data_IF_843773230266
#
_entry.id   IF_843773230266
#
_cell.length_a   1.000
_cell.length_b   1.000
_cell.length_c   1.000
_cell.angle_alpha   90.00
_cell.angle_beta   90.00
_cell.angle_gamma   90.00
#
_symmetry.space_group_name_H-M   'P 1'
#
loop_
_entity.id
_entity.type
_entity.pdbx_description
1 polymer ?
#
# COMPACT_ATOMS: atom_id res chain seq x y z
N UNK A 1 -32.31 -51.71 -37.21
CA UNK A 1 -31.74 -52.94 -36.75
C UNK A 1 -30.00 -52.95 -36.78
N UNK A 2 -29.68 -53.73 -35.35
CA UNK A 2 -28.47 -53.41 -34.54
C UNK A 2 -27.92 -52.71 -33.74
N UNK A 3 -28.04 -52.88 -32.45
CA UNK A 3 -27.68 -52.73 -31.74
C UNK A 3 -26.02 -52.23 -31.12
N UNK A 4 -26.00 -51.18 -29.90
CA UNK A 4 -24.87 -50.39 -29.60
C UNK A 4 -24.55 -52.12 -28.32
N UNK A 5 -23.30 -51.91 -28.04
CA UNK A 5 -23.21 -52.25 -26.66
C UNK A 5 -22.19 -51.39 -25.99
N UNK A 6 -22.40 -51.25 -24.94
CA UNK A 6 -21.82 -50.27 -23.85
C UNK A 6 -20.83 -50.83 -23.38
N UNK A 7 -19.42 -50.17 -23.48
CA UNK A 7 -18.21 -50.63 -22.39
C UNK A 7 -18.10 -49.95 -21.09
N UNK A 8 -18.20 -50.66 -20.01
CA UNK A 8 -18.09 -50.57 -18.90
C UNK A 8 -16.54 -50.57 -18.22
N UNK A 9 -16.96 -49.83 -17.07
CA UNK A 9 -15.42 -48.77 -16.22
C UNK A 9 -14.89 -49.92 -15.58
N UNK A 10 -14.41 -51.32 -16.05
CA UNK A 10 -13.56 -52.02 -15.08
C UNK A 10 -12.57 -52.69 -15.84
N UNK A 11 -12.15 -52.52 -17.32
CA UNK A 11 -11.23 -53.25 -17.74
C UNK A 11 -9.68 -52.41 -17.60
N UNK A 12 -9.66 -51.59 -16.74
CA UNK A 12 -8.21 -50.90 -17.09
C UNK A 12 -7.52 -51.22 -15.82
N UNK A 13 -7.27 -51.72 -14.66
CA UNK A 13 -7.02 -52.27 -13.42
C UNK A 13 -6.01 -54.06 -13.28
N UNK A 14 -5.87 -54.17 -14.67
CA UNK A 14 -4.91 -55.54 -14.43
C UNK A 14 -3.56 -55.56 -15.48
N UNK A 15 -3.02 -55.02 -15.15
CA UNK A 15 -1.42 -55.57 -15.63
C UNK A 15 -0.32 -54.62 -15.75
N UNK A 16 0.36 -54.26 -14.35
CA UNK A 16 1.74 -54.54 -14.61
C UNK A 16 2.45 -54.58 -13.24
N UNK A 17 2.87 -55.90 -12.95
CA UNK A 17 3.59 -56.08 -11.90
C UNK A 17 4.94 -56.63 -12.43
N UNK A 18 6.50 -55.66 -12.19
CA UNK A 18 7.25 -56.36 -12.22
C UNK A 18 8.32 -55.58 -13.43
N UNK A 19 8.66 -54.59 -12.82
CA UNK A 19 10.74 -54.66 -12.79
C UNK A 19 10.65 -53.53 -12.11
N UNK A 20 11.91 -53.87 -11.02
CA UNK A 20 12.42 -53.32 -10.48
C UNK A 20 14.21 -52.81 -11.07
N UNK A 21 14.31 -51.62 -11.36
CA UNK A 21 15.71 -50.56 -11.83
C UNK A 21 15.39 -49.47 -11.16
N UNK A 22 16.49 -49.30 -10.04
CA UNK A 22 16.80 -48.09 -9.82
C UNK A 22 17.67 -47.22 -10.98
N UNK A 23 16.32 -45.91 -11.03
CA UNK A 23 16.92 -44.54 -11.48
C UNK A 23 16.68 -43.56 -11.06
N UNK A 24 17.11 -42.55 -10.26
CA UNK A 24 16.88 -41.87 -9.73
C UNK A 24 16.65 -40.81 -10.45
N UNK A 25 15.75 -39.76 -11.14
CA UNK A 25 15.42 -38.78 -11.69
C UNK A 25 15.36 -38.03 -10.89
N UNK A 26 15.72 -36.43 -11.27
CA UNK A 26 16.44 -35.17 -10.69
C UNK A 26 14.82 -34.59 -10.48
N UNK A 27 14.38 -34.34 -9.31
CA UNK A 27 13.32 -33.56 -8.72
C UNK A 27 14.60 -31.58 -9.19
N UNK A 28 13.24 -31.41 -9.84
CA UNK A 28 13.56 -29.73 -10.39
C UNK A 28 13.60 -29.47 -8.94
N UNK A 29 14.64 -28.40 -8.28
CA UNK A 29 14.10 -27.68 -7.54
C UNK A 29 13.22 -26.32 -7.79
N UNK A 30 12.49 -25.69 -7.39
CA UNK A 30 11.72 -24.23 -7.22
C UNK A 30 12.86 -23.91 -7.01
N UNK A 31 13.53 -23.13 -7.98
CA UNK A 31 14.46 -21.92 -7.78
C UNK A 31 14.15 -20.98 -6.97
N UNK A 32 13.92 -20.68 -5.66
CA UNK A 32 14.67 -19.90 -4.55
C UNK A 32 15.80 -19.13 -4.80
N UNK A 33 15.25 -17.85 -5.63
CA UNK A 33 16.27 -17.06 -5.69
C UNK A 33 16.24 -16.69 -4.01
N UNK A 34 17.00 -16.81 -3.29
CA UNK A 34 17.81 -15.96 -1.99
C UNK A 34 19.13 -15.70 -2.73
N UNK A 35 19.39 -14.63 -3.04
CA UNK A 35 20.65 -14.87 -3.07
C UNK A 35 21.54 -14.46 -2.01
N UNK A 36 22.15 -15.79 -2.38
CA UNK A 36 23.59 -15.81 -1.35
C UNK A 36 25.04 -14.70 -1.46
N UNK A 37 24.57 -14.00 -0.64
CA UNK A 37 25.24 -13.11 -0.32
C UNK A 37 26.72 -13.82 0.31
N UNK A 38 27.79 -14.14 -0.42
CA UNK A 38 28.90 -14.63 0.44
C UNK A 38 29.69 -13.92 1.56
N UNK A 39 29.60 -14.87 2.45
CA UNK A 39 29.77 -13.88 3.93
C UNK A 39 31.57 -13.57 3.61
N UNK A 40 31.93 -12.05 4.26
CA UNK A 40 32.24 -11.23 4.41
C UNK A 40 32.92 -11.36 6.07
N UNK A 41 33.48 -12.20 6.67
CA UNK A 41 34.08 -11.73 8.00
C UNK A 41 33.99 -10.71 8.08
N UNK A 42 33.56 -9.94 9.36
CA UNK A 42 34.17 -8.55 9.49
C UNK A 42 35.19 -8.80 10.31
N UNK A 43 36.22 -7.80 9.89
CA UNK A 43 37.63 -7.98 10.56
C UNK A 43 37.33 -7.01 12.17
N UNK A 44 37.53 -7.39 13.17
CA UNK A 44 37.33 -7.28 14.20
C UNK A 44 38.28 -5.60 14.46
N UNK A 45 37.33 -4.41 14.83
CA UNK A 45 38.34 -3.51 15.31
C UNK A 45 38.16 -2.23 14.49
N UNK A 46 36.45 -2.10 14.43
CA UNK A 46 36.09 -0.81 14.03
C UNK A 46 35.06 -0.06 14.87
N UNK A 47 35.60 1.05 16.42
CA UNK A 47 34.82 1.29 17.10
C UNK A 47 33.69 2.10 16.28
N UNK A 48 32.36 1.95 16.95
CA UNK A 48 31.63 2.72 16.62
C UNK A 48 32.00 4.10 16.33
N UNK A 49 31.75 5.03 15.46
CA UNK A 49 31.85 6.21 15.24
C UNK A 49 30.86 6.90 16.07
N UNK A 50 31.79 7.73 16.71
CA UNK A 50 30.69 8.72 17.42
C UNK A 50 29.75 9.08 16.79
N UNK A 51 28.60 9.53 17.15
CA UNK A 51 27.82 9.67 16.24
C UNK A 51 27.41 11.43 16.90
N UNK A 52 27.96 12.06 15.67
CA UNK A 52 28.19 13.76 15.63
C UNK A 52 26.75 14.41 15.97
N UNK A 53 27.43 15.34 17.46
CA UNK A 53 26.31 15.94 18.09
C UNK A 53 25.58 16.44 17.31
N UNK A 54 24.06 16.14 17.31
CA UNK A 54 23.39 16.66 17.06
C UNK A 54 22.57 18.35 17.05
N UNK A 55 22.95 18.72 15.51
CA UNK A 55 22.27 20.68 15.74
C UNK A 55 21.33 20.51 16.70
N UNK A 56 20.90 21.97 17.09
CA UNK A 56 20.04 21.99 17.51
C UNK A 56 18.52 21.86 17.22
N UNK A 57 18.24 21.08 17.61
CA UNK A 57 16.90 20.46 17.21
C UNK A 57 15.69 21.66 17.46
N UNK A 58 14.79 21.48 16.62
CA UNK A 58 13.81 22.62 16.42
C UNK A 58 12.94 21.73 17.44
N UNK A 59 11.86 22.69 17.71
CA UNK A 59 11.20 22.41 18.93
C UNK A 59 10.06 21.12 18.75
N UNK A 60 9.80 20.37 19.60
CA UNK A 60 9.60 18.74 19.58
C UNK A 60 7.70 19.19 19.84
N UNK A 61 7.13 18.34 19.90
CA UNK A 61 5.60 18.61 20.23
C UNK A 61 5.41 18.46 21.19
N UNK A 62 4.53 19.22 22.24
CA UNK A 62 4.20 18.79 23.64
C UNK A 62 3.58 17.52 23.15
N UNK A 63 4.56 16.67 24.12
CA UNK A 63 4.12 15.22 24.39
C UNK A 63 2.53 14.86 25.07
N UNK A 64 2.26 13.85 24.97
CA UNK A 64 0.68 13.32 25.74
C UNK A 64 1.18 13.20 27.52
N UNK A 65 2.72 12.83 27.62
CA UNK A 65 2.77 12.67 28.98
C UNK A 65 4.31 12.82 29.06
N UNK A 66 5.08 12.52 30.63
CA UNK A 66 6.09 13.34 30.74
C UNK A 66 7.15 12.17 30.50
N UNK A 67 6.80 11.22 30.02
CA UNK A 67 7.27 10.04 29.67
C UNK A 67 8.89 10.30 28.65
N UNK A 68 9.58 10.09 29.10
CA UNK A 68 10.96 10.22 28.57
C UNK A 68 10.82 9.12 27.17
N UNK A 69 10.43 8.16 26.70
CA UNK A 69 10.35 7.56 26.02
C UNK A 69 9.41 7.99 24.34
N UNK A 70 8.94 9.04 24.59
CA UNK A 70 8.48 9.74 23.84
C UNK A 70 9.55 10.53 22.71
N UNK A 71 10.19 11.55 23.58
CA UNK A 71 11.15 12.18 23.28
C UNK A 71 12.58 10.92 22.24
N UNK A 72 12.50 10.39 23.13
CA UNK A 72 13.90 9.25 22.38
C UNK A 72 13.14 8.40 21.52
N UNK A 73 12.00 8.54 21.49
CA UNK A 73 11.75 7.74 19.93
C UNK A 73 11.49 8.38 18.97
N UNK A 74 11.24 9.93 18.60
CA UNK A 74 10.82 10.85 18.39
C UNK A 74 12.08 11.46 17.31
N UNK A 75 13.48 11.36 18.26
CA UNK A 75 14.22 11.46 17.84
C UNK A 75 14.90 10.43 16.83
N UNK A 76 14.90 9.39 17.37
CA UNK A 76 15.47 8.20 16.68
C UNK A 76 14.52 8.08 15.21
N UNK A 77 13.16 8.34 15.33
CA UNK A 77 12.32 8.04 13.92
C UNK A 77 12.74 9.63 12.93
N UNK A 78 13.10 10.64 13.60
CA UNK A 78 13.68 11.47 12.55
C UNK A 78 15.24 11.18 12.09
N UNK A 79 15.72 10.20 13.23
CA UNK A 79 16.99 10.07 12.70
C UNK A 79 16.89 8.79 11.27
N UNK A 80 16.19 7.79 11.42
CA UNK A 80 15.59 7.11 10.10
C UNK A 80 14.98 7.88 9.00
N UNK A 81 14.05 8.61 8.96
CA UNK A 81 13.74 9.37 7.93
C UNK A 81 15.06 10.43 7.36
N UNK A 82 16.12 11.01 8.16
CA UNK A 82 16.92 11.78 7.74
C UNK A 82 18.28 10.94 6.76
N UNK A 83 17.71 9.60 7.37
CA UNK A 83 19.09 8.67 6.71
C UNK A 83 18.19 7.94 5.49
N UNK A 84 17.07 8.09 5.03
CA UNK A 84 16.27 7.65 4.03
C UNK A 84 16.16 8.40 3.25
N UNK A 85 16.44 10.02 3.39
CA UNK A 85 16.32 10.80 2.28
C UNK A 85 17.32 10.59 1.25
N UNK A 86 17.29 9.83 0.17
CA UNK A 86 18.54 9.74 -0.75
C UNK A 86 18.00 9.89 -2.56
N UNK A 87 18.89 10.24 -3.02
CA UNK A 87 19.08 10.57 -4.71
C UNK A 87 18.70 9.28 -5.11
N UNK A 88 17.57 9.11 -6.27
CA UNK A 88 17.43 7.63 -7.35
C UNK A 88 18.27 8.19 -8.68
N UNK A 89 18.29 6.97 -9.08
CA UNK A 89 19.69 6.58 -10.12
C UNK A 89 19.42 7.48 -11.23
N UNK A 90 18.11 8.02 -11.43
CA UNK A 90 18.07 9.06 -12.72
C UNK A 90 16.68 10.21 -12.33
N UNK A 91 16.91 10.70 -11.17
CA UNK A 91 16.15 11.93 -10.56
C UNK A 91 16.85 12.20 -9.49
N UNK A 92 17.10 13.87 -10.20
CA UNK A 92 18.48 14.28 -9.38
C UNK A 92 18.04 15.22 -8.05
N UNK A 93 16.84 14.82 -7.63
CA UNK A 93 16.02 15.80 -6.41
C UNK A 93 15.97 14.23 -5.11
N UNK A 94 16.36 14.55 -3.72
CA UNK A 94 16.52 13.53 -3.14
C UNK A 94 15.03 13.32 -2.85
N UNK A 95 14.61 11.61 -2.52
CA UNK A 95 13.39 11.63 -2.19
C UNK A 95 13.17 10.90 -0.70
N UNK A 96 12.23 10.47 -0.11
CA UNK A 96 12.16 9.91 0.76
C UNK A 96 11.72 8.25 0.33
N UNK A 97 13.23 7.13 0.92
CA UNK A 97 12.65 6.29 0.41
C UNK A 97 11.98 5.67 1.35
N UNK A 98 10.91 4.22 1.21
CA UNK A 98 10.95 3.01 2.03
C UNK A 98 11.46 3.09 2.99
N UNK A 99 12.56 2.50 3.18
CA UNK A 99 13.84 1.91 4.01
C UNK A 99 13.84 0.80 4.31
N UNK A 100 14.37 0.09 5.35
CA UNK A 100 14.02 -1.36 5.76
C UNK A 100 14.93 -1.80 4.37
N UNK A 101 14.28 -3.09 3.93
CA UNK A 101 14.78 -4.24 2.94
C UNK A 101 14.12 -3.42 1.84
N UNK A 102 13.65 -2.38 1.82
CA UNK A 102 13.15 -1.70 0.37
C UNK A 102 14.16 -0.85 0.07
N UNK A 103 14.73 -0.50 -0.95
CA UNK A 103 15.71 -0.03 -1.28
C UNK A 103 15.43 0.65 -2.70
N UNK A 104 14.32 1.47 -1.93
CA UNK A 104 13.36 2.41 -3.40
C UNK A 104 11.88 3.33 -3.20
N UNK A 105 11.45 3.97 -3.92
CA UNK A 105 9.90 4.46 -3.97
C UNK A 105 8.64 3.23 -4.54
N UNK A 106 7.86 3.36 -3.99
CA UNK A 106 6.70 2.43 -4.63
C UNK A 106 5.17 3.23 -4.81
N UNK A 107 4.82 3.48 -6.13
CA UNK A 107 3.47 4.06 -5.98
C UNK A 107 2.82 4.14 -4.70
N UNK A 108 2.18 2.90 -4.26
CA UNK A 108 1.44 2.66 -3.17
C UNK A 108 1.59 3.48 -1.99
N UNK A 109 2.66 3.80 -2.07
CA UNK A 109 2.87 4.33 0.04
C UNK A 109 3.75 5.69 -0.39
N UNK A 110 4.90 5.90 -1.19
CA UNK A 110 5.94 7.15 -1.01
C UNK A 110 5.35 8.30 -1.57
N UNK A 111 4.16 8.97 -2.54
CA UNK A 111 3.87 9.70 -2.47
C UNK A 111 2.98 10.29 -0.78
N UNK A 112 2.06 9.48 -0.38
CA UNK A 112 1.51 9.88 0.86
C UNK A 112 2.95 10.12 2.12
N UNK A 113 4.30 9.00 1.98
CA UNK A 113 5.02 9.19 2.96
C UNK A 113 5.55 10.43 2.63
N UNK A 114 5.94 11.10 1.40
CA UNK A 114 6.52 12.41 1.33
C UNK A 114 5.61 13.48 1.74
N UNK A 115 4.29 13.26 1.11
CA UNK A 115 3.08 14.21 2.02
C UNK A 115 3.35 14.49 3.65
N UNK A 116 3.32 12.75 4.40
CA UNK A 116 3.20 12.83 5.52
C UNK A 116 4.49 13.49 6.40
N UNK A 117 5.52 13.46 5.61
CA UNK A 117 7.12 14.13 5.66
C UNK A 117 7.00 15.32 5.61
N UNK A 118 6.70 16.33 4.57
CA UNK A 118 6.26 17.41 4.33
C UNK A 118 5.87 18.23 5.37
N UNK A 119 4.35 17.66 6.45
CA UNK A 119 3.66 18.70 7.38
C UNK A 119 4.61 18.57 8.45
N UNK A 120 5.78 17.57 8.82
CA UNK A 120 6.91 17.66 9.65
C UNK A 120 7.65 19.04 9.35
N UNK A 121 7.88 19.79 8.69
CA UNK A 121 8.45 20.93 8.19
C UNK A 121 9.10 21.31 9.35
N UNK A 122 8.23 22.20 10.12
CA UNK A 122 8.26 23.06 11.36
C UNK A 122 9.26 21.91 12.43
N UNK A 123 9.38 20.86 12.59
CA UNK A 123 10.29 19.68 13.45
C UNK A 123 12.12 19.09 12.76
N UNK A 124 11.76 19.35 11.77
CA UNK A 124 12.90 18.91 10.98
C UNK A 124 13.86 19.84 9.98
N UNK A 125 15.00 20.36 10.82
CA UNK A 125 16.11 21.35 10.67
C UNK A 125 17.14 20.65 9.62
N UNK A 126 16.83 20.94 8.38
CA UNK A 126 18.05 20.63 7.01
C UNK A 126 19.37 21.27 6.93
N UNK A 127 20.26 20.51 6.84
CA UNK A 127 21.49 21.02 6.85
C UNK A 127 21.56 22.02 5.93
N UNK A 128 22.70 23.09 5.64
CA UNK A 128 22.79 23.75 4.80
C UNK A 128 23.23 22.72 3.44
N UNK A 129 22.54 23.05 2.30
CA UNK A 129 22.03 22.38 1.12
C UNK A 129 21.67 20.89 1.19
N UNK A 130 21.12 20.89 2.14
CA UNK A 130 20.17 19.41 2.53
C UNK A 130 18.27 19.60 2.05
N UNK A 131 17.94 19.03 1.48
CA UNK A 131 16.43 19.80 1.12
C UNK A 131 15.43 19.52 2.65
N UNK A 132 14.64 20.90 2.20
CA UNK A 132 13.34 20.39 3.24
C UNK A 132 12.65 20.00 3.05
N UNK A 133 11.67 18.80 4.36
CA UNK A 133 10.92 18.27 4.07
C UNK A 133 9.12 18.37 3.18
N UNK A 134 9.43 19.70 2.33
CA UNK A 134 8.26 20.05 1.45
C UNK A 134 8.66 19.82 0.04
N UNK A 135 10.67 20.07 -0.13
CA UNK A 135 10.88 19.57 -1.16
C UNK A 135 11.05 18.46 -1.84
N UNK A 136 11.32 17.38 -0.39
CA UNK A 136 11.14 15.81 -0.51
C UNK A 136 9.93 15.66 -0.76
N UNK A 137 9.03 15.88 -0.27
CA UNK A 137 7.41 15.54 -0.44
C UNK A 137 7.34 16.23 -2.18
N UNK A 138 7.69 16.76 -2.84
CA UNK A 138 7.21 17.53 -4.00
C UNK A 138 8.14 16.10 -4.79
N UNK A 139 9.13 15.94 -4.49
CA UNK A 139 10.40 14.87 -5.06
C UNK A 139 9.30 13.67 -5.14
N UNK A 140 8.97 12.85 -4.56
CA UNK A 140 8.42 11.74 -4.28
C UNK A 140 7.21 11.91 -4.75
N UNK A 141 6.70 12.72 -5.53
CA UNK A 141 5.52 12.94 -6.69
C UNK A 141 5.94 13.05 -7.86
N UNK A 142 7.04 14.12 -7.60
CA UNK A 142 8.13 14.24 -9.24
C UNK A 142 8.51 13.17 -9.98
N UNK A 143 9.19 12.37 -9.11
CA UNK A 143 9.91 11.23 -9.49
C UNK A 143 8.94 10.08 -10.10
N UNK A 144 7.62 9.78 -9.91
CA UNK A 144 6.73 8.94 -10.85
C UNK A 144 6.43 10.10 -11.65
N UNK A 145 6.28 11.08 -12.07
CA UNK A 145 5.93 11.77 -13.01
C UNK A 145 7.20 11.93 -14.44
N UNK A 146 8.35 11.99 -14.00
CA UNK A 146 9.33 12.17 -14.60
C UNK A 146 9.70 10.66 -15.27
N UNK A 147 9.36 9.79 -14.99
CA UNK A 147 9.58 8.37 -15.45
C UNK A 147 7.99 7.95 -15.94
N UNK A 148 7.04 9.07 -16.45
CA UNK A 148 5.68 8.32 -17.06
C UNK A 148 6.18 8.25 -18.22
N UNK A 149 5.64 6.81 -18.71
CA UNK A 149 5.68 6.30 -20.34
C UNK A 149 4.61 7.06 -21.15
N UNK A 150 5.09 7.17 -22.12
CA UNK A 150 4.84 7.94 -23.34
C UNK A 150 3.07 7.85 -23.54
N UNK A 151 3.16 6.70 -23.32
CA UNK A 151 1.28 5.76 -23.19
C UNK A 151 0.68 6.29 -22.02
N UNK A 152 1.40 6.99 -21.05
CA UNK A 152 0.72 7.10 -19.73
C UNK A 152 1.02 6.44 -18.52
N UNK A 153 1.48 5.54 -18.75
CA UNK A 153 1.98 4.61 -17.71
C UNK A 153 2.45 4.81 -16.72
N UNK A 154 2.15 5.36 -15.15
CA UNK A 154 2.96 4.95 -14.16
C UNK A 154 4.21 4.19 -13.55
N UNK A 155 5.25 4.21 -13.31
CA UNK A 155 5.96 3.13 -12.75
C UNK A 155 5.33 2.67 -11.04
N UNK A 156 5.40 1.33 -10.84
CA UNK A 156 4.78 0.96 -9.95
C UNK A 156 5.91 1.07 -8.69
N UNK A 157 7.30 1.65 -8.84
CA UNK A 157 8.26 1.12 -8.09
C UNK A 157 9.66 1.63 -9.22
N UNK A 158 10.09 2.36 -7.90
CA UNK A 158 11.81 3.46 -8.49
C UNK A 158 12.63 3.14 -7.29
N UNK A 159 13.84 2.31 -7.86
CA UNK A 159 14.53 1.87 -6.84
C UNK A 159 15.68 2.62 -7.00
N UNK A 160 16.26 1.89 -5.59
CA UNK A 160 18.12 2.95 -5.83
C UNK A 160 19.32 2.34 -6.46
N UNK A 161 19.01 0.77 -6.33
CA UNK A 161 20.14 -0.24 -7.40
C UNK A 161 19.53 0.32 -8.80
N UNK A 162 20.37 0.53 -9.63
CA UNK A 162 20.55 0.59 -10.89
C UNK A 162 21.46 -0.61 -11.74
N UNK A 163 20.77 -1.34 -11.53
CA UNK A 163 20.94 -2.55 -12.55
C UNK A 163 20.09 -2.59 -14.06
N UNK A 164 21.09 -1.58 -14.72
CA UNK A 164 20.82 -1.46 -16.43
C UNK A 164 19.77 -1.43 -16.54
N UNK A 165 18.42 -0.64 -16.57
CA UNK A 165 17.26 -0.15 -17.13
C UNK A 165 16.38 -1.25 -16.40
N UNK A 166 16.46 -1.69 -15.09
CA UNK A 166 15.51 -2.15 -14.40
C UNK A 166 15.36 -1.12 -13.20
N UNK A 167 15.50 -0.03 -12.47
CA UNK A 167 15.21 1.13 -11.38
C UNK A 167 14.04 1.11 -11.41
N UNK A 168 13.29 2.16 -12.69
CA UNK A 168 11.72 1.80 -12.73
C UNK A 168 10.54 0.33 -12.84
N UNK A 169 9.92 0.22 -12.26
CA UNK A 169 9.05 -1.21 -12.84
C UNK A 169 8.25 -0.48 -13.53
N UNK A 170 7.51 -1.34 -14.29
CA UNK A 170 6.24 -1.18 -15.01
C UNK A 170 5.57 -2.56 -14.72
N UNK A 171 5.74 -3.59 -13.93
CA UNK A 171 5.26 -5.04 -14.14
C UNK A 171 4.05 -5.37 -13.23
N UNK A 172 3.72 -4.08 -12.93
CA UNK A 172 2.07 -4.42 -11.71
C UNK A 172 1.52 -2.49 -11.90
N UNK A 173 0.57 -2.41 -11.70
CA UNK A 173 0.43 -1.09 -11.27
C UNK A 173 0.33 -0.24 -9.75
N UNK A 174 0.40 -1.20 -8.89
CA UNK A 174 0.45 -1.50 -7.78
C UNK A 174 0.46 0.13 -7.06
N UNK A 175 -1.26 0.29 -7.18
CA UNK A 175 -1.92 1.63 -6.44
C UNK A 175 -2.63 1.24 -4.88
N UNK A 176 -2.79 1.92 -4.16
CA UNK A 176 -3.35 1.84 -2.99
C UNK A 176 -3.75 3.66 -2.33
N UNK A 177 -2.80 4.16 -2.44
CA UNK A 177 -3.36 5.83 -2.34
C UNK A 177 -3.13 6.51 -3.62
N UNK A 178 -4.86 7.48 -3.96
CA UNK A 178 -4.05 8.35 -5.07
C UNK A 178 -2.82 8.76 -5.50
N UNK A 179 -2.26 8.96 -6.14
CA UNK A 179 -0.91 9.92 -6.51
C UNK A 179 -1.95 11.47 -6.41
N UNK A 180 -2.49 11.44 -7.49
CA UNK A 180 -3.72 12.32 -7.76
C UNK A 180 -4.02 13.49 -5.96
N UNK A 181 -4.30 12.55 -5.81
CA UNK A 181 -4.55 12.90 -4.09
C UNK A 181 -3.78 13.60 -3.40
N UNK A 182 -2.83 12.70 -3.10
CA UNK A 182 -1.84 13.12 -2.15
C UNK A 182 -1.01 14.80 -3.03
N UNK A 183 -0.65 14.85 -4.37
CA UNK A 183 -0.15 15.72 -4.93
C UNK A 183 -1.55 17.03 -4.70
N UNK A 184 -2.63 17.05 -4.67
CA UNK A 184 -3.44 17.63 -4.08
C UNK A 184 -3.37 18.51 -2.96
N UNK A 185 -2.80 17.28 -1.90
CA UNK A 185 -3.06 17.59 -0.76
C UNK A 185 -1.69 18.87 0.06
N UNK A 186 -0.81 18.07 -0.93
CA UNK A 186 0.55 18.79 -1.25
C UNK A 186 0.36 20.16 -1.86
N UNK A 187 -0.35 20.26 -2.75
CA UNK A 187 -0.37 21.77 -3.34
C UNK A 187 -0.98 22.70 -2.62
N UNK A 188 -2.14 21.99 -1.92
CA UNK A 188 -2.85 23.22 -0.89
C UNK A 188 -1.79 23.11 0.66
N UNK A 189 -0.50 22.51 0.61
CA UNK A 189 0.21 23.15 1.47
C UNK A 189 1.22 24.38 1.10
N UNK A 190 1.54 23.82 -0.57
CA UNK A 190 2.77 24.70 -1.30
C UNK A 190 2.36 26.21 -1.72
N UNK A 191 1.11 26.02 -2.38
CA UNK A 191 0.88 26.36 -3.48
C UNK A 191 1.48 26.45 -5.08
N UNK A 192 2.12 25.63 -4.77
CA UNK A 192 3.31 25.30 -6.16
C UNK A 192 2.45 24.86 -6.77
N UNK A 193 2.32 26.30 -8.38
CA UNK A 193 1.74 26.07 -9.22
C UNK A 193 2.36 25.04 -10.77
N UNK A 194 3.62 25.28 -10.83
CA UNK A 194 4.08 24.29 -11.65
C UNK A 194 3.69 22.34 -11.06
N UNK A 195 3.85 22.68 -9.97
CA UNK A 195 3.78 20.81 -9.39
C UNK A 195 2.43 20.69 -9.70
N UNK A 196 1.21 21.50 -9.66
CA UNK A 196 -0.28 21.28 -9.83
C UNK A 196 -0.54 20.88 -11.42
N UNK A 197 0.23 21.73 -12.06
CA UNK A 197 -0.19 21.83 -13.54
C UNK A 197 0.54 20.28 -14.41
N UNK A 198 2.20 19.87 -13.51
CA UNK A 198 2.62 18.71 -13.91
C UNK A 198 1.92 17.57 -13.40
N UNK A 199 1.42 18.07 -12.18
CA UNK A 199 0.07 16.28 -11.61
C UNK A 199 -0.98 16.36 -12.34
N UNK A 200 -1.40 17.81 -12.62
CA UNK A 200 -2.96 17.54 -13.54
C UNK A 200 -2.70 16.40 -14.73
N UNK A 201 -1.61 17.62 -15.66
CA UNK A 201 -1.09 16.54 -16.82
C UNK A 201 -1.28 15.05 -16.31
N UNK A 202 -0.32 14.27 -15.41
CA UNK A 202 0.38 13.17 -15.64
C UNK A 202 -0.43 12.21 -14.78
N UNK A 203 -0.93 12.62 -14.00
CA UNK A 203 -2.70 11.98 -13.56
C UNK A 203 -3.88 11.55 -14.87
N UNK A 204 -4.09 12.89 -14.92
CA UNK A 204 -4.98 12.89 -16.64
C UNK A 204 -4.50 11.79 -17.33
N UNK A 205 -3.18 11.57 -18.03
CA UNK A 205 -3.13 10.20 -18.55
C UNK A 205 -2.86 9.30 -18.00
N UNK A 206 -2.39 9.17 -16.65
CA UNK A 206 -2.64 7.60 -15.99
C UNK A 206 -4.26 7.00 -15.56
N UNK A 207 -4.80 7.97 -15.74
CA UNK A 207 -6.42 7.77 -15.41
C UNK A 207 -7.01 7.16 -16.95
N UNK A 208 -6.14 7.56 -18.08
CA UNK A 208 -7.03 7.15 -19.75
C UNK A 208 -5.85 5.63 -19.68
N UNK A 209 -4.84 5.49 -18.98
CA UNK A 209 -4.09 4.19 -19.47
C UNK A 209 -4.77 3.25 -18.60
N UNK A 210 -5.33 3.23 -17.12
CA UNK A 210 -5.77 2.98 -16.53
C UNK A 210 -7.43 1.80 -17.14
N UNK A 211 -8.05 3.00 -17.92
CA UNK A 211 -9.00 2.70 -18.76
C UNK A 211 -9.01 2.05 -20.06
N UNK A 212 -7.78 2.02 -19.97
CA UNK A 212 -7.67 1.55 -21.43
C UNK A 212 -6.92 -0.12 -21.26
N UNK A 213 -6.36 -0.25 -19.91
CA UNK A 213 -5.45 -1.90 -20.16
C UNK A 213 -5.63 -2.42 -18.78
N UNK A 214 -6.53 -1.83 -17.65
CA UNK A 214 -7.22 -2.53 -16.67
C UNK A 214 -8.64 -2.59 -16.31
N UNK A 215 -9.52 -2.19 -17.69
CA UNK A 215 -10.97 -2.26 -17.75
C UNK A 215 -11.14 -3.37 -18.94
N UNK A 216 -10.02 -4.40 -19.11
CA UNK A 216 -10.44 -5.03 -20.14
C UNK A 216 -11.83 -6.09 -20.44
N UNK A 217 -12.48 -5.79 -19.40
CA UNK A 217 -14.06 -6.66 -19.70
C UNK A 217 -14.91 -5.39 -19.83
N UNK A 218 -14.64 -3.89 -19.66
CA UNK A 218 -15.67 -3.28 -19.76
C UNK A 218 -16.86 -2.83 -19.25
N UNK A 219 -16.62 -2.63 -17.87
CA UNK A 219 -17.15 -2.73 -16.62
C UNK A 219 -17.08 -1.55 -16.25
N UNK A 220 -16.10 -0.80 -15.75
CA UNK A 220 -15.74 0.68 -15.89
C UNK A 220 -15.26 0.79 -14.40
N UNK A 221 -15.07 -0.50 -13.98
CA UNK A 221 -14.13 -1.14 -12.85
C UNK A 221 -12.87 -1.17 -12.93
N UNK A 222 -11.97 -1.10 -11.80
CA UNK A 222 -10.13 -1.25 -12.22
C UNK A 222 -10.11 -3.04 -12.03
N UNK A 223 -9.70 -3.38 -12.77
CA UNK A 223 -9.21 -4.75 -12.71
C UNK A 223 -7.78 -5.17 -12.11
N UNK A 224 -7.82 -5.77 -11.15
CA UNK A 224 -6.18 -6.40 -10.60
C UNK A 224 -5.76 -7.63 -11.54
N UNK A 225 -4.51 -7.48 -12.03
CA UNK A 225 -3.68 -8.75 -12.64
C UNK A 225 -2.69 -9.42 -11.66
N UNK A 226 -2.41 -9.22 -11.10
CA UNK A 226 -1.60 -9.84 -9.97
C UNK A 226 -1.37 -9.14 -8.26
N UNK A 227 -0.83 -10.04 -7.68
CA UNK A 227 -0.94 -9.65 -6.09
C UNK A 227 -0.08 -8.10 -6.02
N UNK A 228 0.82 -7.50 -6.45
CA UNK A 228 1.17 -6.30 -6.34
C UNK A 228 0.78 -5.48 -6.99
N UNK A 229 -0.27 -5.93 -7.67
CA UNK A 229 -1.49 -4.25 -7.98
C UNK A 229 -1.82 -3.26 -6.92
N UNK A 230 -2.27 -4.02 -5.82
CA UNK A 230 -2.47 -4.05 -4.10
C UNK A 230 -1.60 -4.24 -3.34
N UNK A 231 -0.30 -4.08 -3.68
CA UNK A 231 0.58 -4.18 -2.56
C UNK A 231 -0.07 -5.22 -1.25
N UNK A 232 -0.69 -6.28 -1.33
CA UNK A 232 -0.80 -7.02 -0.67
C UNK A 232 -0.22 -8.05 -0.78
N UNK A 233 1.29 -8.33 -0.31
CA UNK A 233 1.79 -9.75 -0.47
C UNK A 233 1.49 -10.56 0.43
N UNK A 234 1.59 -11.73 -0.15
CA UNK A 234 1.02 -12.92 0.36
C UNK A 234 -0.42 -12.95 1.11
N UNK A 235 -1.13 -12.13 0.97
CA UNK A 235 -2.51 -12.08 1.13
C UNK A 235 -2.87 -13.17 0.89
N UNK A 236 -4.14 -14.04 1.18
CA UNK A 236 -5.29 -15.19 1.32
C UNK A 236 -5.89 -14.64 -0.35
N UNK A 237 -6.21 -13.31 -0.11
CA UNK A 237 -7.35 -12.94 -1.30
C UNK A 237 -6.40 -13.36 -2.52
N UNK A 238 -5.43 -13.14 -2.84
CA UNK A 238 -4.73 -13.63 -4.06
C UNK A 238 -3.41 -15.07 -4.31
N UNK A 239 -4.32 -15.70 -3.41
CA UNK A 239 -3.95 -17.43 -3.43
C UNK A 239 -3.61 -17.57 -4.42
N UNK A 240 -2.65 -18.27 -5.68
CA UNK A 240 -2.64 -18.87 -6.22
C UNK A 240 -2.37 -18.06 -7.43
N UNK A 241 -2.38 -16.67 -7.30
CA UNK A 241 -1.78 -15.73 -8.07
C UNK A 241 -0.90 -15.31 -8.21
N UNK A 242 -0.14 -14.74 -9.47
CA UNK A 242 1.21 -14.40 -9.28
C UNK A 242 1.30 -12.87 -8.98
N UNK A 243 2.89 -12.88 -7.99
CA UNK A 243 3.12 -11.50 -8.00
C UNK A 243 3.30 -10.26 -8.41
N UNK A 244 3.31 -10.62 -9.84
CA UNK A 244 3.70 -9.88 -10.76
C UNK A 244 3.33 -10.35 -12.06
N UNK A 245 2.63 -9.20 -13.17
CA UNK A 245 1.99 -9.67 -14.31
C UNK A 245 2.86 -10.48 -15.08
N UNK A 246 2.93 -11.31 -16.23
CA UNK A 246 3.28 -12.24 -17.42
C UNK A 246 4.68 -11.32 -17.73
N UNK A 247 5.40 -11.56 -18.36
CA UNK A 247 6.50 -10.87 -18.80
C UNK A 247 6.78 -9.46 -18.45
N UNK A 248 6.37 -9.09 -17.16
CA UNK A 248 6.47 -8.00 -16.28
C UNK A 248 6.07 -6.35 -17.09
N UNK A 249 4.76 -6.94 -17.97
CA UNK A 249 3.83 -5.88 -19.03
C UNK A 249 2.63 -5.84 -17.54
N UNK A 250 2.49 -4.84 -17.50
CA UNK A 250 1.49 -4.71 -16.47
C UNK A 250 -0.03 -4.54 -17.64
N UNK A 251 -0.01 -4.61 -19.00
CA UNK A 251 -1.08 -5.15 -19.89
C UNK A 251 -1.62 -6.07 -20.17
N UNK A 252 -0.83 -6.92 -19.14
CA UNK A 252 -0.62 -8.73 -19.79
C UNK A 252 -1.55 -9.04 -18.31
N UNK A 253 -2.66 -9.52 -18.47
CA UNK A 253 -3.70 -10.83 -17.90
C UNK A 253 -2.87 -12.34 -17.60
N UNK A 254 -2.68 -12.59 -16.32
CA UNK A 254 -2.29 -14.00 -16.15
C UNK A 254 -2.83 -15.39 -16.67
N UNK A 255 -3.18 -15.84 -17.63
CA UNK A 255 -3.92 -16.73 -18.10
C UNK A 255 -4.35 -18.23 -17.30
N UNK A 256 -5.01 -17.36 -16.17
CA UNK A 256 -5.82 -18.20 -14.71
C UNK A 256 -7.45 -18.15 -14.80
N UNK A 257 -7.57 -18.82 -14.97
CA UNK A 257 -9.99 -19.09 -14.91
C UNK A 257 -9.94 -17.70 -14.43
N UNK A 258 -9.65 -17.27 -12.91
CA UNK A 258 -10.35 -16.72 -12.43
C UNK A 258 -9.95 -15.23 -12.27
N UNK A 259 -9.22 -14.84 -13.14
CA UNK A 259 -8.56 -13.29 -13.81
C UNK A 259 -9.31 -12.90 -14.89
N UNK A 260 -9.15 -11.46 -15.38
CA UNK A 260 -9.12 -10.64 -14.45
C UNK A 260 -9.91 -10.14 -13.20
N UNK A 261 -9.67 -10.06 -11.84
CA UNK A 261 -10.58 -9.54 -10.67
C UNK A 261 -11.28 -8.41 -10.87
N UNK A 262 -12.16 -7.92 -10.92
CA UNK A 262 -12.65 -6.62 -10.72
C UNK A 262 -12.35 -6.49 -8.83
N UNK A 263 -11.37 -5.29 -8.78
CA UNK A 263 -10.60 -4.97 -7.38
C UNK A 263 -11.57 -3.48 -7.02
N UNK A 264 -12.34 -3.70 -5.62
CA UNK A 264 -12.74 -2.87 -4.98
C UNK A 264 -11.94 -1.90 -4.53
N UNK A 265 -10.75 -1.90 -4.08
CA UNK A 265 -9.42 -0.80 -3.68
C UNK A 265 -8.81 -0.35 -4.80
N UNK A 266 -8.56 -1.23 -5.46
CA UNK A 266 -8.10 -0.47 -7.02
C UNK A 266 -9.21 0.66 -7.44
N UNK A 267 -10.62 0.14 -7.24
CA UNK A 267 -11.36 0.90 -8.25
C UNK A 267 -11.71 2.09 -7.24
N UNK A 268 -11.74 1.98 -5.70
CA UNK A 268 -11.63 3.05 -4.90
C UNK A 268 -10.65 4.30 -4.77
N UNK A 269 -9.39 3.58 -5.63
CA UNK A 269 -8.31 4.46 -5.39
C UNK A 269 -8.45 5.18 -6.85
N UNK A 270 -9.16 4.58 -8.26
CA UNK A 270 -9.57 5.58 -9.14
C UNK A 270 -10.31 6.58 -9.02
N UNK A 271 -11.13 6.14 -8.17
CA UNK A 271 -12.46 7.15 -7.94
C UNK A 271 -11.81 8.55 -6.38
N UNK A 272 -11.11 8.14 -5.81
CA UNK A 272 -10.43 9.40 -5.17
C UNK A 272 -9.36 10.30 -5.69
N UNK A 273 -8.35 9.67 -6.81
CA UNK A 273 -8.20 10.16 -8.12
C UNK A 273 -9.00 11.11 -8.67
N UNK A 274 -10.10 10.94 -9.51
CA UNK A 274 -10.81 11.16 -10.05
C UNK A 274 -11.46 12.45 -9.16
N UNK A 275 -11.46 12.62 -7.89
CA UNK A 275 -12.25 13.38 -7.27
C UNK A 275 -10.81 14.59 -7.08
N UNK A 276 -9.78 14.04 -7.25
CA UNK A 276 -8.77 15.17 -7.11
C UNK A 276 -8.00 15.85 -7.72
N UNK A 277 -8.44 14.96 -9.26
CA UNK A 277 -8.22 15.07 -10.60
C UNK A 277 -9.35 17.11 -10.76
N UNK A 278 -10.54 16.40 -10.86
CA UNK A 278 -11.85 17.40 -10.74
C UNK A 278 -11.50 18.79 -9.83
N UNK A 279 -10.71 18.77 -8.73
CA UNK A 279 -10.42 19.68 -7.65
C UNK A 279 -9.28 20.11 -8.09
N UNK A 280 -8.40 19.68 -8.98
CA UNK A 280 -6.74 20.08 -10.02
C UNK A 280 -7.15 20.97 -11.18
N UNK A 281 -8.88 20.34 -12.23
CA UNK A 281 -9.15 21.10 -12.71
C UNK A 281 -9.75 21.95 -12.39
N UNK A 282 -10.81 22.23 -11.78
CA UNK A 282 -11.16 23.60 -10.98
C UNK A 282 -9.98 24.92 -10.48
N UNK A 283 -9.19 24.10 -9.72
CA UNK A 283 -8.20 25.26 -9.62
C UNK A 283 -7.30 25.96 -10.89
N UNK A 284 -7.07 25.33 -11.86
CA UNK A 284 -6.46 25.80 -13.34
C UNK A 284 -7.48 26.26 -14.36
N UNK A 285 -8.81 26.41 -13.55
CA UNK A 285 -10.00 27.36 -14.28
C UNK A 285 -10.81 26.26 -15.61
N UNK A 286 -10.46 24.81 -15.93
CA UNK A 286 -10.75 24.12 -16.45
C UNK A 286 -12.03 23.46 -16.03
N UNK A 287 -13.20 24.09 -16.06
CA UNK A 287 -14.83 23.77 -15.45
C UNK A 287 -15.43 22.55 -16.35
N UNK A 288 -15.18 22.50 -17.61
CA UNK A 288 -15.96 21.32 -18.15
C UNK A 288 -14.86 19.87 -18.09
N UNK A 289 -14.08 20.21 -17.68
CA UNK A 289 -13.24 19.23 -17.03
C UNK A 289 -13.14 18.75 -15.88
N UNK A 290 -13.55 19.38 -14.83
CA UNK A 290 -13.83 19.37 -13.68
C UNK A 290 -15.56 18.39 -13.70
N UNK A 291 -16.39 19.22 -14.15
CA UNK A 291 -17.52 18.28 -14.62
C UNK A 291 -17.41 17.25 -15.39
N UNK A 292 -16.49 16.57 -15.85
CA UNK A 292 -16.49 15.27 -16.31
C UNK A 292 -15.87 14.20 -15.24
N UNK A 293 -14.86 14.62 -14.93
CA UNK A 293 -13.92 13.96 -13.23
C UNK A 293 -15.21 13.71 -12.87
N UNK A 294 -16.07 14.51 -12.17
CA UNK A 294 -16.67 14.34 -11.05
C UNK A 294 -18.13 13.19 -11.47
N UNK A 295 -18.98 13.43 -12.78
CA UNK A 295 -19.08 12.51 -13.26
C UNK A 295 -18.83 11.03 -13.39
N UNK A 296 -17.78 11.15 -13.85
CA UNK A 296 -16.95 9.61 -13.72
C UNK A 296 -16.34 9.41 -12.44
N UNK A 297 -16.00 10.10 -11.75
CA UNK A 297 -15.66 9.72 -10.38
C UNK A 297 -16.94 8.87 -9.69
N UNK A 298 -18.12 9.35 -9.97
CA UNK A 298 -19.94 9.19 -9.28
C UNK A 298 -19.96 7.83 -10.03
N UNK A 299 -20.12 7.72 -11.46
CA UNK A 299 -19.94 6.43 -12.14
C UNK A 299 -19.33 5.25 -11.34
N UNK A 300 -17.96 5.02 -11.12
CA UNK A 300 -17.36 4.28 -10.72
C UNK A 300 -17.64 3.78 -9.04
N UNK A 301 -18.24 4.70 -8.53
CA UNK A 301 -18.44 4.79 -6.88
C UNK A 301 -19.86 3.86 -6.71
N UNK A 302 -20.94 4.54 -7.72
CA UNK A 302 -22.05 3.77 -8.28
C UNK A 302 -21.54 2.43 -8.30
N UNK A 303 -20.76 1.93 -9.24
CA UNK A 303 -20.45 0.67 -9.44
C UNK A 303 -20.01 -0.26 -8.08
N UNK A 304 -18.97 0.61 -7.25
CA UNK A 304 -18.23 0.04 -6.18
C UNK A 304 -19.04 -0.67 -5.37
N UNK A 305 -20.66 0.12 -5.18
CA UNK A 305 -21.11 0.69 -4.21
C UNK A 305 -22.57 -1.17 -4.77
N UNK A 306 -22.90 -0.78 -6.23
CA UNK A 306 -23.62 -1.52 -6.32
C UNK A 306 -22.95 -2.78 -7.00
N UNK A 307 -21.93 -3.41 -7.07
CA UNK A 307 -20.95 -4.65 -7.22
C UNK A 307 -20.49 -5.30 -6.80
N UNK A 308 -19.89 -4.51 -6.05
CA UNK A 308 -18.55 -5.13 -5.17
C UNK A 308 -18.92 -5.33 -3.54
N UNK A 309 -20.21 -5.00 -3.22
CA UNK A 309 -20.53 -4.46 -1.49
C UNK A 309 -21.27 -6.21 -1.50
N UNK A 310 -21.26 -6.66 -0.51
CA UNK A 310 -22.33 -8.10 0.23
C UNK A 310 -22.91 -7.07 1.18
N UNK A 311 -24.02 -7.07 1.29
CA UNK A 311 -24.89 -6.15 2.28
C UNK A 311 -25.07 -7.41 3.42
N UNK A 312 -25.20 -8.24 3.44
CA UNK A 312 -25.11 -9.78 3.97
C UNK A 312 -24.04 -9.88 5.12
N UNK A 313 -22.42 -9.82 4.50
CA UNK A 313 -21.59 -9.72 5.25
C UNK A 313 -21.18 -8.31 5.96
N UNK A 314 -22.09 -7.01 5.12
CA UNK A 314 -21.53 -6.24 5.46
C UNK A 314 -19.90 -5.75 4.81
N UNK A 315 -19.31 -6.02 3.82
CA UNK A 315 -18.04 -6.35 3.94
C UNK A 315 -18.10 -5.90 1.77
N UNK A 316 -16.37 -5.37 1.35
CA UNK A 316 -16.28 -5.36 -0.19
C UNK A 316 -15.36 -6.41 -0.57
N UNK A 317 -15.63 -6.81 -1.73
CA UNK A 317 -14.85 -7.94 -2.16
C UNK A 317 -14.74 -7.83 -3.59
N UNK A 318 -13.45 -8.89 -4.18
CA UNK A 318 -13.23 -8.66 -5.70
C UNK A 318 -14.24 -9.62 -5.96
N UNK A 319 -14.40 -9.30 -7.03
CA UNK A 319 -15.28 -10.30 -8.34
C UNK A 319 -14.48 -10.95 -9.29
N UNK A 320 -14.46 -12.60 -9.14
CA UNK A 320 -13.42 -12.94 -9.93
C UNK A 320 -13.99 -13.28 -11.66
N UNK A 321 -13.13 -13.50 -12.68
CA UNK A 321 -13.80 -13.75 -13.97
C UNK A 321 -14.95 -14.14 -14.38
N UNK A 322 -16.03 -14.66 -13.56
CA UNK A 322 -17.73 -15.58 -13.48
C UNK A 322 -18.14 -14.57 -12.49
N UNK A 323 -18.04 -13.30 -11.97
CA UNK A 323 -18.60 -12.47 -10.91
C UNK A 323 -18.80 -13.46 -10.34
N UNK A 324 -18.14 -14.02 -9.17
CA UNK A 324 -18.53 -14.33 -8.43
C UNK A 324 -17.30 -13.84 -6.82
N UNK A 325 -17.97 -13.61 -5.66
CA UNK A 325 -17.13 -13.12 -4.91
C UNK A 325 -15.96 -13.93 -4.26
N UNK A 326 -14.94 -13.20 -4.18
CA UNK A 326 -13.64 -13.77 -3.70
C UNK A 326 -13.65 -13.69 -2.06
N UNK A 327 -14.55 -13.91 -1.19
CA UNK A 327 -14.81 -14.04 0.04
C UNK A 327 -13.19 -14.07 0.72
N UNK A 328 -12.67 -13.09 1.02
CA UNK A 328 -11.56 -12.42 1.80
C UNK A 328 -11.73 -11.33 2.53
N UNK A 329 -11.95 -11.40 4.09
CA UNK A 329 -12.39 -10.42 4.47
C UNK A 329 -10.50 -9.20 5.02
N UNK A 330 -10.32 -8.59 3.63
CA UNK A 330 -9.27 -8.19 4.77
C UNK A 330 -9.20 -6.66 4.28
N UNK A 331 -8.00 -5.68 4.62
CA UNK A 331 -8.17 -3.95 4.64
C UNK A 331 -8.76 -3.36 3.39
N UNK A 332 -9.07 -4.48 2.32
CA UNK A 332 -9.73 -3.70 0.95
C UNK A 332 -11.06 -2.58 1.77
N UNK A 333 -11.80 -3.47 2.71
CA UNK A 333 -12.82 -2.17 3.53
C UNK A 333 -12.19 -1.40 4.07
N UNK A 334 -10.78 -1.03 4.87
CA UNK A 334 -10.88 -0.31 5.44
C UNK A 334 -9.99 1.03 3.75
N UNK A 335 -9.32 0.41 3.16
CA UNK A 335 -9.12 1.25 1.59
C UNK A 335 -10.03 2.06 1.11
N UNK A 336 -11.36 1.21 0.91
CA UNK A 336 -12.74 2.09 0.56
C UNK A 336 -13.23 3.55 1.54
N UNK A 337 -13.09 3.16 2.23
CA UNK A 337 -13.41 4.55 3.47
C UNK A 337 -11.96 5.30 3.09
N UNK A 338 -10.95 4.85 3.31
CA UNK A 338 -10.06 5.80 3.18
C UNK A 338 -9.74 6.77 1.87
N UNK A 339 -10.58 6.35 0.78
CA UNK A 339 -11.27 7.19 -0.53
C UNK A 339 -11.83 7.64 -0.08
N UNK A 340 -12.86 7.69 0.69
CA UNK A 340 -14.17 8.22 0.79
C UNK A 340 -15.77 7.82 -0.11
N UNK A 341 -15.17 6.79 -0.60
CA UNK A 341 -16.55 6.09 -1.25
C UNK A 341 -17.81 6.27 -0.49
N UNK A 342 -17.76 5.89 0.59
CA UNK A 342 -19.20 6.17 1.36
C UNK A 342 -19.35 7.34 1.83
N UNK A 343 -20.29 8.03 1.17
CA UNK A 343 -20.75 9.48 1.26
C UNK A 343 -21.16 8.94 3.18
N UNK A 344 -20.60 9.78 4.22
CA UNK A 344 -21.15 9.98 5.68
C UNK A 344 -22.81 10.08 5.64
N UNK A 345 -23.45 10.74 4.81
CA UNK A 345 -24.84 10.63 5.15
C UNK A 345 -25.94 10.28 4.28
N UNK A 346 -25.91 10.12 2.77
CA UNK A 346 -26.32 9.49 1.73
C UNK A 346 -26.23 7.98 2.01
N UNK A 347 -24.89 7.41 2.36
CA UNK A 347 -24.88 5.61 2.98
C UNK A 347 -24.41 5.80 4.13
N UNK A 348 -25.28 6.34 4.60
CA UNK A 348 -25.43 6.42 6.21
C UNK A 348 -25.35 4.25 6.70
N UNK A 349 -26.30 3.77 6.08
CA UNK A 349 -26.74 2.49 6.59
C UNK A 349 -25.60 1.30 5.78
N UNK A 350 -24.85 1.82 5.21
CA UNK A 350 -24.13 1.40 4.47
C UNK A 350 -22.63 1.17 5.58
N UNK A 351 -22.71 2.74 5.51
CA UNK A 351 -20.81 2.84 6.55
C UNK A 351 -21.73 2.18 8.22
N UNK A 352 -22.75 2.59 8.74
CA UNK A 352 -23.30 1.90 9.86
C UNK A 352 -22.67 0.45 10.12
N UNK A 353 -23.62 -0.38 9.03
CA UNK A 353 -23.22 -1.46 9.00
C UNK A 353 -21.72 -2.50 8.31
N UNK A 354 -21.09 -1.42 7.73
CA UNK A 354 -19.69 -1.54 7.29
C UNK A 354 -18.62 -1.09 8.89
N UNK A 355 -19.24 -0.49 9.64
CA UNK A 355 -18.29 0.21 10.46
C UNK A 355 -18.45 -1.07 12.04
N UNK A 356 -19.57 -0.91 12.24
CA UNK A 356 -20.31 -2.01 12.94
C UNK A 356 -19.84 -3.48 12.87
N UNK A 357 -19.87 -4.02 12.05
CA UNK A 357 -19.54 -5.40 11.78
C UNK A 357 -18.40 -5.97 11.56
N UNK A 358 -17.56 -4.73 10.81
CA UNK A 358 -16.32 -5.11 10.21
C UNK A 358 -14.75 -4.03 11.36
N UNK A 359 -15.18 -2.97 10.77
CA UNK A 359 -13.76 -1.70 11.22
C UNK A 359 -13.98 -2.20 12.53
N UNK A 360 -15.26 -1.38 13.47
CA UNK A 360 -14.99 -1.85 14.82
C UNK A 360 -15.63 -2.86 15.37
N UNK A 361 -15.61 -3.86 14.93
CA UNK A 361 -15.40 -5.47 15.90
C UNK A 361 -13.99 -5.66 15.89
N UNK A 362 -13.78 -6.03 17.32
CA UNK A 362 -13.10 -6.82 17.60
C UNK A 362 -12.36 -8.15 17.94
N UNK A 363 -13.17 -8.85 16.98
CA UNK A 363 -13.36 -9.53 16.16
C UNK A 363 -12.62 -9.80 14.69
N UNK A 364 -13.19 -8.31 14.33
CA UNK A 364 -12.57 -8.24 12.76
C UNK A 364 -11.26 -7.64 12.64
N UNK A 365 -11.46 -6.07 12.77
CA UNK A 365 -10.63 -5.62 12.36
C UNK A 365 -9.89 -4.49 13.41
N UNK A 366 -10.86 -4.46 14.53
CA UNK A 366 -10.63 -3.31 15.86
C UNK A 366 -9.73 -4.34 17.07
N UNK A 367 -8.62 -5.06 16.30
CA UNK A 367 -7.72 -5.28 17.19
C UNK A 367 -6.66 -4.83 18.36
N UNK A 368 -6.63 -5.45 19.61
CA UNK A 368 -5.81 -4.38 20.64
C UNK A 368 -4.58 -2.91 19.83
N UNK A 369 -4.08 -3.98 18.60
CA UNK A 369 -3.32 -3.12 17.50
C UNK A 369 -4.23 -2.98 16.66
N UNK A 370 -4.79 -1.95 15.90
CA UNK A 370 -5.57 -1.74 14.89
C UNK A 370 -4.82 -1.43 13.75
N UNK A 371 -4.67 -1.48 12.27
CA UNK A 371 -6.30 -2.67 11.89
C UNK A 371 -5.30 -3.97 11.29
N UNK A 372 -5.59 -5.22 11.60
CA UNK A 372 -4.69 -6.57 10.79
C UNK A 372 -5.17 -6.76 9.48
N UNK A 373 -4.58 -7.15 8.92
CA UNK A 373 -4.62 -6.84 7.41
C UNK A 373 -5.71 -7.97 6.91
N UNK A 374 -5.93 -8.55 7.57
CA UNK A 374 -7.15 -9.44 7.45
C UNK A 374 -7.97 -9.74 8.35
N UNK A 375 -9.40 -9.67 8.44
CA UNK A 375 -10.25 -9.82 9.79
C UNK A 375 -9.64 -11.02 11.34
N UNK A 376 -9.60 -10.69 11.99
CA UNK A 376 -9.44 -12.02 12.95
C UNK A 376 -9.75 -12.91 12.33
N UNK A 377 -11.45 -13.05 12.62
CA UNK A 377 -12.01 -14.30 12.82
C UNK A 377 -12.33 -14.88 10.76
N UNK A 378 -11.38 -14.14 10.25
CA UNK A 378 -11.21 -14.69 8.64
C UNK A 378 -10.66 -16.13 8.82
N UNK A 379 -11.38 -17.15 8.19
CA UNK A 379 -10.74 -18.87 8.19
C UNK A 379 -9.60 -18.88 7.43
N UNK A 380 -9.22 -17.96 6.69
CA UNK A 380 -8.06 -18.05 5.76
C UNK A 380 -6.76 -16.54 6.86
N UNK A 381 -6.94 -16.26 7.89
CA UNK A 381 -5.81 -15.95 8.84
C UNK A 381 -4.84 -16.09 8.90
N UNK A 382 -3.99 -15.35 8.66
CA UNK A 382 -2.41 -16.31 8.50
C UNK A 382 -1.40 -16.26 10.18
N UNK A 383 -1.57 -17.09 10.52
CA UNK A 383 -1.39 -17.44 11.62
C UNK A 383 -0.04 -18.54 12.31
N UNK A 384 1.33 -18.73 12.57
CA UNK A 384 1.79 -17.53 12.67
C UNK A 384 2.20 -16.19 11.86
N UNK A 385 2.14 -15.02 11.95
CA UNK A 385 2.32 -13.81 11.28
C UNK A 385 4.16 -14.15 10.62
N UNK A 386 3.78 -14.67 9.36
CA UNK A 386 5.19 -14.35 8.69
C UNK A 386 5.84 -13.01 8.03
N UNK A 387 7.19 -12.88 7.44
CA UNK A 387 7.68 -11.90 6.76
C UNK A 387 6.57 -11.17 5.71
N UNK A 388 6.14 -10.24 5.42
CA UNK A 388 5.68 -9.34 4.51
C UNK A 388 3.88 -9.58 4.55
N UNK A 389 3.44 -10.19 5.42
CA UNK A 389 2.19 -10.42 5.36
C UNK A 389 1.37 -9.74 5.92
N UNK A 390 0.33 -9.47 4.15
CA UNK A 390 -0.61 -8.74 4.19
C UNK A 390 -2.13 -10.21 4.69
N UNK A 391 -1.94 -10.92 5.30
CA UNK A 391 -3.00 -12.19 6.05
C UNK A 391 -3.34 -12.02 7.24
N UNK A 392 -2.64 -11.31 7.87
CA UNK A 392 -3.01 -10.61 9.22
C UNK A 392 -2.11 -10.13 10.12
N UNK A 393 -0.75 -10.01 10.19
CA UNK A 393 -0.26 -8.21 10.33
C UNK A 393 -0.78 -7.42 10.07
N UNK A 394 -1.18 -6.36 11.74
CA UNK A 394 -1.00 -4.85 11.38
C UNK A 394 0.15 -4.67 11.03
N UNK A 395 -0.18 -3.36 9.33
CA UNK A 395 0.73 -2.72 8.57
C UNK A 395 0.82 -1.37 9.29
N UNK A 396 1.96 -0.85 9.05
CA UNK A 396 2.50 0.70 9.30
C UNK A 396 1.50 1.47 8.40
N UNK A 397 1.47 0.86 6.91
CA UNK A 397 1.04 1.89 5.78
C UNK A 397 -0.50 1.86 6.21
N UNK A 398 -1.22 1.03 6.55
CA UNK A 398 -2.23 0.49 6.92
C UNK A 398 -2.87 2.08 8.07
N UNK A 399 -2.03 2.05 8.82
CA UNK A 399 -2.01 3.15 10.34
C UNK A 399 -2.04 4.42 9.44
N UNK A 400 -1.00 4.58 9.14
CA UNK A 400 -0.63 6.09 8.12
C UNK A 400 -1.48 6.69 7.60
N UNK A 401 -2.23 6.01 7.28
CA UNK A 401 -3.75 6.04 6.21
C UNK A 401 -4.82 6.62 7.27
N UNK A 402 -5.42 5.87 8.67
CA UNK A 402 -6.04 5.82 9.38
C UNK A 402 -6.46 8.02 9.45
N UNK A 403 -5.44 8.69 9.58
CA UNK A 403 -5.74 10.73 10.03
C UNK A 403 -6.28 10.58 8.51
N UNK A 404 -6.66 10.02 7.35
CA UNK A 404 -7.16 10.53 6.53
C UNK A 404 -8.82 10.66 6.19
N UNK A 405 -8.73 9.34 6.79
CA UNK A 405 -10.36 9.14 6.87
C UNK A 405 -11.18 9.04 7.96
N UNK A 406 -10.82 8.67 9.12
CA UNK A 406 -11.44 8.43 10.46
C UNK A 406 -11.52 9.71 10.73
N UNK A 407 -11.74 10.84 10.73
CA UNK A 407 -12.37 11.97 10.98
C UNK A 407 -14.01 12.70 10.00
N UNK A 408 -13.57 11.90 8.87
CA UNK A 408 -14.77 12.33 7.90
C UNK A 408 -15.79 11.67 7.99
N UNK A 409 -15.78 10.48 8.94
CA UNK A 409 -16.63 9.59 9.38
C UNK A 409 -16.97 9.86 10.66
N UNK A 410 -16.50 10.95 11.63
CA UNK A 410 -16.55 10.99 12.95
C UNK A 410 -15.84 10.40 13.57
N UNK A 411 -15.33 10.30 13.33
CA UNK A 411 -14.39 8.69 14.24
C UNK A 411 -13.16 9.31 14.86
N UNK A 412 -12.85 10.35 15.06
CA UNK A 412 -11.98 11.09 15.81
C UNK A 412 -12.06 10.26 17.44
N UNK A 413 -12.61 9.88 18.28
CA UNK A 413 -11.74 9.14 19.06
C UNK A 413 -11.56 7.80 19.02
N UNK A 414 -11.82 6.65 18.22
CA UNK A 414 -11.20 5.94 17.93
C UNK A 414 -10.02 5.79 16.84
N UNK A 415 -9.72 6.94 16.61
CA UNK A 415 -8.61 7.49 15.99
C UNK A 415 -7.61 8.15 16.71
N UNK A 416 -8.03 8.45 17.70
CA UNK A 416 -7.19 8.57 18.85
C UNK A 416 -6.72 7.39 19.72
N UNK A 417 -7.48 6.61 19.86
CA UNK A 417 -7.08 5.11 20.57
C UNK A 417 -6.32 4.18 19.43
N UNK A 418 -6.47 4.07 18.27
CA UNK A 418 -5.50 3.75 16.84
C UNK A 418 -4.01 4.53 17.48
N UNK A 419 -3.81 5.63 17.58
CA UNK A 419 -2.64 6.63 17.10
C UNK A 419 -2.11 6.17 18.86
N UNK A 420 -2.37 6.19 19.82
CA UNK A 420 -2.45 6.00 21.34
C UNK A 420 -1.53 4.18 21.04
N UNK A 421 -2.68 3.33 20.65
CA UNK A 421 -1.58 1.58 20.67
C UNK A 421 -0.36 1.88 19.79
N UNK A 422 -0.65 2.15 18.82
CA UNK A 422 0.71 1.95 17.61
C UNK A 422 2.00 2.89 18.34
N UNK A 423 1.69 4.38 19.13
CA UNK A 423 2.35 4.99 19.77
C UNK A 423 3.20 3.92 20.40
N UNK A 424 2.86 3.59 21.50
CA UNK A 424 2.81 2.87 22.97
C UNK A 424 3.73 1.35 22.26
N UNK A 425 3.29 1.00 20.89
CA UNK A 425 3.97 -0.44 20.81
C UNK A 425 4.81 0.32 19.76
N UNK A 426 5.24 0.78 19.09
CA UNK A 426 6.53 1.20 18.91
C UNK A 426 7.93 1.98 19.60
N UNK A 427 7.20 2.72 20.73
CA UNK A 427 7.90 3.10 22.06
C UNK A 427 8.84 1.94 22.95
N UNK A 428 8.05 0.81 22.93
CA UNK A 428 8.33 -0.13 23.82
C UNK A 428 9.79 -0.70 23.19
N UNK A 429 10.06 -0.88 21.64
CA UNK A 429 11.44 -1.01 21.15
C UNK A 429 12.46 0.10 20.84
N UNK A 430 11.87 1.09 20.82
CA UNK A 430 12.38 2.75 19.89
C UNK A 430 12.79 2.08 18.51
N UNK A 431 12.25 1.30 17.67
CA UNK A 431 12.04 0.91 16.60
C UNK A 431 11.33 0.88 15.43
N UNK A 432 11.47 1.08 14.13
CA UNK A 432 10.78 1.35 12.89
C UNK A 432 10.35 -0.05 12.60
N UNK A 433 9.35 -0.77 12.05
CA UNK A 433 9.28 -2.28 11.46
C UNK A 433 8.13 -2.06 10.70
N UNK A 434 7.80 -2.90 9.61
CA UNK A 434 7.09 -2.94 8.37
C UNK A 434 5.57 -3.13 9.23
N UNK A 435 5.51 -3.88 10.41
CA UNK A 435 4.35 -4.59 10.66
C UNK A 435 4.59 -5.29 12.16
N UNK A 436 3.75 -5.66 12.73
CA UNK A 436 3.18 -5.84 14.04
C UNK A 436 2.08 -7.10 14.28
N UNK A 437 2.28 -8.15 15.32
CA UNK A 437 1.17 -8.82 15.67
C UNK A 437 0.08 -8.02 15.99
N UNK A 438 -1.02 -7.96 15.41
CA UNK A 438 -2.36 -7.70 15.76
C UNK A 438 -2.84 -7.70 17.28
N UNK A 439 -3.06 -8.64 17.72
CA UNK A 439 -3.20 -9.01 19.61
C UNK A 439 -2.03 -8.97 20.40
N UNK A 440 -0.97 -8.47 19.96
CA UNK A 440 0.42 -8.13 21.32
C UNK A 440 1.24 -6.78 20.94
N UNK A 441 1.23 -6.17 19.69
CA UNK A 441 1.97 -5.16 19.76
C UNK A 441 3.13 -5.62 19.42
N UNK A 442 3.83 -6.91 19.27
CA UNK A 442 4.92 -7.50 19.22
C UNK A 442 5.40 -7.59 17.39
N UNK A 443 6.22 -6.33 17.21
CA UNK A 443 7.05 -7.05 15.83
C UNK A 443 7.44 -8.31 15.38
N UNK A 444 6.81 -8.62 14.00
CA UNK A 444 6.64 -9.63 13.59
C UNK A 444 8.16 -9.93 12.82
N UNK A 445 8.18 -9.59 12.06
CA UNK A 445 9.27 -9.41 11.18
C UNK A 445 11.05 -9.35 11.90
N UNK A 446 12.10 -10.33 11.63
CA UNK A 446 13.33 -9.52 11.69
C UNK A 446 14.00 -8.88 11.14
N UNK A 447 13.00 -8.11 10.44
CA UNK A 447 13.89 -7.05 9.45
C UNK A 447 14.89 -5.95 10.37
N UNK A 448 15.94 -5.22 10.18
CA UNK A 448 16.64 -4.55 10.40
C UNK A 448 16.65 -3.05 11.00
N UNK A 449 15.28 -3.13 11.19
CA UNK A 449 14.45 -1.82 11.39
C UNK A 449 15.02 -0.53 10.12
N UNK A 450 14.71 0.69 10.60
CA UNK A 450 14.08 1.60 9.65
C UNK A 450 13.49 1.80 8.61
N UNK A 451 12.13 1.47 8.82
CA UNK A 451 11.64 1.63 8.16
C UNK A 451 10.40 2.74 7.80
N UNK A 452 10.76 3.70 7.07
CA UNK A 452 9.79 5.22 7.13
C UNK A 452 8.32 5.30 7.27
N UNK A 453 7.62 4.37 6.87
CA UNK A 453 6.56 4.48 7.18
C UNK A 453 6.20 4.26 8.54
N UNK A 454 6.75 3.61 9.32
CA UNK A 454 6.40 3.17 10.78
C UNK A 454 6.96 4.79 11.80
N UNK A 455 8.38 4.76 10.90
CA UNK A 455 9.05 6.50 11.39
C UNK A 455 7.95 7.99 11.40
N UNK A 456 6.86 8.02 10.13
CA UNK A 456 6.24 8.55 10.05
C UNK A 456 4.78 8.62 11.10
N UNK A 457 4.30 7.28 10.83
CA UNK A 457 3.37 7.08 11.81
C UNK A 457 3.56 7.56 13.46
N UNK A 458 4.76 7.18 13.55
CA UNK A 458 4.93 7.84 15.27
C UNK A 458 5.04 9.44 15.54
N UNK A 459 5.80 10.00 14.45
CA UNK A 459 5.98 11.20 14.10
C UNK A 459 4.59 11.79 14.34
N UNK A 460 3.45 11.18 13.14
CA UNK A 460 2.70 12.06 12.95
C UNK A 460 1.50 11.89 14.17
N UNK A 461 1.47 10.48 14.56
CA UNK A 461 0.35 10.14 15.81
C UNK A 461 0.76 11.17 17.12
N UNK A 462 1.98 11.00 17.14
CA UNK A 462 3.01 12.18 18.42
C UNK A 462 2.26 13.58 17.99
N UNK A 463 2.74 14.09 17.14
CA UNK A 463 2.23 15.54 16.77
C UNK A 463 0.73 15.71 16.84
N UNK A 464 0.12 14.88 16.55
CA UNK A 464 -1.49 14.67 16.50
C UNK A 464 -1.67 14.46 18.07
N UNK A 465 -1.33 13.78 18.40
CA UNK A 465 -2.03 13.24 20.07
C UNK A 465 -1.65 14.85 21.00
N UNK A 466 -0.58 15.51 20.58
CA UNK A 466 -0.25 16.64 21.68
C UNK A 466 -1.17 18.10 20.81
N UNK A 467 -2.22 17.29 20.38
CA UNK A 467 -3.54 18.94 19.63
C UNK A 467 -4.55 18.16 20.35
N UNK A 468 -4.80 17.30 20.73
CA UNK A 468 -5.78 16.47 21.29
C UNK A 468 -6.10 17.19 22.80
#
# INVERSE_FOLDING_TARGET
MRMKKSLHRRDFLKQTALATASAALPVSPFASFAQTQQGQTPAAGQRAAAVPPHPPTKPRPHFPTADPAWAVTWDAALAVLAGNVRTLPRYDHPVLVEGSTYAGIWQECAPQEGLVYGTLQKYVAPQPGEPTPLQVARANHMAFFAQQKPDGQLPASIKLADKVGTDAGYGQIQMVVPIAATVWDLFLLTHDQELLETAYAACSRWDAWLRQYRDTRKTGLVEGFCTYDTGMDYSPRWKGIPNRCPDADARKCPPDPTMPRLCPDLSATVYGGRIALAAMARALGKYSEESRWLADAEHIRHLILTKLYSPEDAAFYDLDAQNNFVRVRSVVTIRILGEHVLDPIKDKAIFDAVWTKQVHNPEAFWAPFPFPSSALNEPTFVRPIPRNSWGGASQALTALRAPRWMPHYGKRAELTHLMQQWCAAIMRHAEFRQQMDPLTGEFTQPDPGGYSPAALVFLDFARRLSRA
#
